data_IF_633321525166
#
_entry.id   IF_633321525166
#
_cell.length_a   1.000
_cell.length_b   1.000
_cell.length_c   1.000
_cell.angle_alpha   90.00
_cell.angle_beta   90.00
_cell.angle_gamma   90.00
#
_symmetry.space_group_name_H-M   'P 1'
#
loop_
_entity.id
_entity.type
_entity.pdbx_description
1 polymer ?
#
# COMPACT_ATOMS: atom_id res chain seq x y z
N UNK A 1 13.86 22.59 -14.12
CA UNK A 1 14.12 21.49 -13.57
C UNK A 1 13.00 20.98 -12.52
N UNK A 2 11.82 21.66 -13.02
CA UNK A 2 10.54 21.33 -11.84
C UNK A 2 9.36 20.80 -12.45
N UNK A 3 9.76 21.00 -14.16
CA UNK A 3 8.52 19.95 -14.82
C UNK A 3 8.90 18.55 -14.67
N UNK A 4 9.83 17.99 -14.08
CA UNK A 4 9.42 16.67 -13.70
C UNK A 4 8.90 15.95 -12.27
N UNK A 5 8.83 16.52 -11.27
CA UNK A 5 8.18 16.52 -10.29
C UNK A 5 6.52 16.44 -10.12
N UNK A 6 6.52 17.69 -10.72
CA UNK A 6 5.05 17.29 -11.54
C UNK A 6 4.26 16.23 -12.14
N UNK A 7 5.12 16.11 -13.04
CA UNK A 7 5.11 14.51 -13.57
C UNK A 7 5.24 13.15 -13.22
N UNK A 8 6.18 13.04 -12.23
CA UNK A 8 6.29 12.04 -11.27
C UNK A 8 5.22 11.79 -10.31
N UNK A 9 4.30 12.73 -10.13
CA UNK A 9 3.25 12.81 -9.13
C UNK A 9 2.33 12.67 -9.82
N UNK A 10 1.74 12.72 -11.41
CA UNK A 10 0.72 12.64 -11.95
C UNK A 10 -0.21 14.07 -12.14
N UNK A 11 0.23 14.61 -11.42
CA UNK A 11 -0.74 16.17 -11.32
C UNK A 11 -0.92 16.87 -12.49
N UNK A 12 -1.95 17.44 -13.26
CA UNK A 12 -2.59 18.35 -13.49
C UNK A 12 -3.07 19.50 -13.07
N UNK A 13 -3.04 20.59 -12.85
CA UNK A 13 -3.78 21.33 -12.59
C UNK A 13 -5.47 21.70 -12.68
N UNK A 14 -6.40 20.90 -11.74
CA UNK A 14 -7.47 20.84 -11.93
C UNK A 14 -8.46 21.50 -11.08
N UNK A 15 -9.58 22.70 -10.83
CA UNK A 15 -10.49 23.07 -10.42
C UNK A 15 -11.30 21.75 -9.93
N UNK A 16 -12.20 21.77 -8.56
CA UNK A 16 -13.04 20.80 -8.07
C UNK A 16 -14.01 20.34 -8.64
N UNK A 17 -14.12 20.11 -9.74
CA UNK A 17 -15.38 19.34 -10.20
C UNK A 17 -15.16 17.40 -9.82
N UNK A 18 -16.12 17.62 -9.01
CA UNK A 18 -16.03 15.82 -8.30
C UNK A 18 -17.25 15.22 -9.42
N UNK A 19 -16.67 15.09 -11.45
CA UNK A 19 -16.69 14.51 -11.77
C UNK A 19 -17.62 13.10 -11.43
N UNK A 20 -18.85 12.37 -11.28
CA UNK A 20 -19.11 11.07 -11.07
C UNK A 20 -18.51 10.06 -12.12
N UNK A 21 -17.12 9.64 -12.68
CA UNK A 21 -16.32 9.25 -13.42
C UNK A 21 -16.69 8.00 -13.55
N UNK A 22 -16.80 7.19 -14.58
CA UNK A 22 -17.42 5.91 -14.80
C UNK A 22 -16.41 4.82 -13.68
N UNK A 23 -17.38 3.91 -12.76
CA UNK A 23 -16.61 2.72 -12.20
C UNK A 23 -16.06 1.69 -13.11
N UNK A 24 -14.94 1.13 -12.95
CA UNK A 24 -13.99 0.21 -13.38
C UNK A 24 -14.07 -1.16 -12.29
N UNK A 25 -14.20 -2.07 -13.56
CA UNK A 25 -14.00 -3.64 -12.73
C UNK A 25 -12.91 -4.42 -12.89
N UNK A 26 -12.59 -4.87 -11.64
CA UNK A 26 -11.01 -5.37 -11.69
C UNK A 26 -10.82 -6.36 -11.41
N UNK A 27 -10.18 -7.28 -11.63
CA UNK A 27 -9.75 -8.38 -10.98
C UNK A 27 -9.10 -8.93 -9.55
N UNK A 28 -9.38 -8.26 -8.08
CA UNK A 28 -9.01 -8.70 -7.01
C UNK A 28 -8.69 -10.33 -6.05
N UNK A 29 -8.19 -10.49 -5.44
CA UNK A 29 -8.14 -11.25 -4.15
C UNK A 29 -9.15 -10.65 -2.86
N UNK A 30 -9.80 -11.98 -2.60
CA UNK A 30 -10.49 -12.12 -1.16
C UNK A 30 -9.84 -13.15 -0.25
N UNK A 31 -9.79 -12.96 0.75
CA UNK A 31 -9.01 -13.60 1.49
C UNK A 31 -10.37 -13.97 2.71
N UNK A 32 -11.06 -15.10 2.54
CA UNK A 32 -12.36 -15.01 3.70
C UNK A 32 -11.88 -14.75 5.55
N UNK A 33 -12.36 -14.35 6.15
CA UNK A 33 -12.23 -14.78 7.40
C UNK A 33 -13.21 -16.12 8.03
N UNK A 34 -13.97 -16.36 7.09
CA UNK A 34 -14.42 -17.64 7.80
C UNK A 34 -14.08 -18.92 7.15
N UNK A 35 -12.84 -18.68 6.66
CA UNK A 35 -12.01 -19.80 6.53
C UNK A 35 -11.63 -20.75 5.26
N UNK A 36 -13.02 -20.26 4.16
CA UNK A 36 -13.12 -20.61 2.94
C UNK A 36 -11.96 -19.96 1.97
N UNK A 37 -11.85 -21.05 1.01
CA UNK A 37 -10.36 -21.02 0.30
C UNK A 37 -10.33 -19.12 -0.08
N UNK A 38 -9.06 -18.96 -0.27
CA UNK A 38 -8.74 -17.56 -1.04
C UNK A 38 -9.24 -17.36 -2.56
N UNK A 39 -9.76 -16.63 -2.93
CA UNK A 39 -10.13 -17.08 -4.66
C UNK A 39 -10.10 -15.16 -5.10
N UNK A 40 -10.02 -15.27 -6.43
CA UNK A 40 -10.44 -14.07 -7.26
C UNK A 40 -12.07 -13.60 -7.04
N UNK A 41 -12.11 -12.46 -7.45
CA UNK A 41 -13.36 -12.21 -7.62
C UNK A 41 -13.46 -10.62 -8.41
N UNK A 42 -14.02 -10.57 -9.49
CA UNK A 42 -14.80 -8.99 -9.86
C UNK A 42 -14.98 -7.89 -8.37
N UNK A 43 -14.20 -6.65 -8.67
CA UNK A 43 -14.53 -5.84 -7.60
C UNK A 43 -14.69 -4.53 -8.74
N UNK A 44 -16.07 -4.02 -8.25
CA UNK A 44 -16.14 -2.54 -9.02
C UNK A 44 -16.03 -1.74 -8.08
N UNK A 45 -15.53 -0.45 -9.13
CA UNK A 45 -14.96 0.99 -8.27
C UNK A 45 -15.33 1.98 -7.87
N UNK A 46 -15.40 2.51 -7.33
CA UNK A 46 -16.08 3.62 -6.29
C UNK A 46 -14.82 4.77 -6.42
N UNK A 47 -16.20 6.27 -6.71
CA UNK A 47 -14.96 7.28 -6.03
C UNK A 47 -15.62 7.51 -4.63
N UNK A 48 -14.54 7.56 -3.95
CA UNK A 48 -14.98 7.52 -2.64
C UNK A 48 -13.46 8.58 -1.61
N UNK A 49 -13.79 9.54 -1.18
CA UNK A 49 -13.06 10.45 -0.28
C UNK A 49 -12.32 10.54 1.20
N UNK A 50 -13.36 9.35 1.70
CA UNK A 50 -13.74 9.59 3.42
C UNK A 50 -13.03 9.01 4.07
N UNK A 51 -11.62 7.82 3.42
CA UNK A 51 -10.99 6.53 4.22
C UNK A 51 -9.40 7.02 3.72
N UNK A 52 -8.54 6.59 4.48
CA UNK A 52 -7.33 6.49 4.65
C UNK A 52 -6.59 6.53 3.12
N UNK A 53 -7.68 5.48 2.10
CA UNK A 53 -7.29 5.47 0.89
C UNK A 53 -7.84 6.50 -0.13
N UNK A 54 -8.64 7.51 0.13
CA UNK A 54 -8.76 8.55 -0.65
C UNK A 54 -7.94 9.47 -1.79
N UNK A 55 -6.81 9.17 -1.30
CA UNK A 55 -5.45 9.65 -2.30
C UNK A 55 -5.46 8.83 -3.36
N UNK A 56 -6.14 7.78 -3.48
CA UNK A 56 -6.56 6.65 -4.62
C UNK A 56 -7.77 6.92 -5.64
N UNK A 57 -8.22 8.27 -5.42
CA UNK A 57 -9.55 8.88 -5.88
C UNK A 57 -10.70 7.96 -6.16
N UNK A 58 -10.00 6.79 -6.95
CA UNK A 58 -11.53 5.91 -6.55
C UNK A 58 -10.42 4.43 -6.03
N UNK A 59 -11.62 4.11 -5.29
CA UNK A 59 -11.32 2.40 -4.63
C UNK A 59 -12.05 1.53 -5.06
N UNK A 60 -11.71 0.23 -4.39
CA UNK A 60 -12.60 -0.91 -4.80
C UNK A 60 -13.69 -0.75 -3.95
N UNK A 61 -14.68 -1.14 -4.26
CA UNK A 61 -16.71 -1.12 -3.21
C UNK A 61 -16.38 -2.65 -2.63
N UNK A 62 -16.06 -2.61 -1.54
CA UNK A 62 -16.23 -3.49 -0.41
C UNK A 62 -17.34 -3.77 0.31
N UNK A 63 -18.29 -3.17 0.56
CA UNK A 63 -19.37 -2.98 0.70
C UNK A 63 -20.09 -3.93 1.12
N UNK A 64 -20.50 -4.37 0.12
CA UNK A 64 -20.82 -6.23 -0.13
C UNK A 64 -20.99 -7.30 0.54
N UNK A 65 -19.53 -6.79 0.89
CA UNK A 65 -18.41 -8.09 1.78
C UNK A 65 -18.58 -7.66 3.31
N UNK A 66 -18.05 -6.51 3.51
CA UNK A 66 -18.36 -6.31 4.78
C UNK A 66 -19.45 -5.92 4.99
N UNK A 67 -19.98 -6.61 6.67
CA UNK A 67 -21.61 -6.73 7.25
C UNK A 67 -21.66 -5.27 7.66
N UNK A 68 -21.10 -4.45 7.62
CA UNK A 68 -21.48 -2.97 8.31
C UNK A 68 -20.68 -1.89 7.72
N UNK A 69 -21.38 -1.13 7.73
CA UNK A 69 -21.40 0.44 6.76
C UNK A 69 -20.03 0.84 7.56
N UNK A 70 -20.40 0.84 8.96
CA UNK A 70 -19.00 1.19 9.76
C UNK A 70 -17.63 0.50 9.61
N UNK A 71 -18.08 -0.63 9.35
CA UNK A 71 -16.65 -1.23 8.77
C UNK A 71 -15.82 -0.99 7.71
N UNK A 72 -16.72 -0.42 6.45
CA UNK A 72 -16.17 0.47 5.36
C UNK A 72 -15.83 1.62 5.44
N UNK A 73 -16.28 2.42 6.55
CA UNK A 73 -16.10 3.87 7.35
C UNK A 73 -14.58 3.94 7.61
N UNK A 74 -14.16 2.65 8.70
CA UNK A 74 -13.36 2.80 9.47
C UNK A 74 -12.10 1.24 8.61
N UNK A 75 -11.72 0.99 7.10
CA UNK A 75 -11.23 0.64 6.64
C UNK A 75 -9.77 1.42 6.91
N UNK A 76 -8.47 0.52 6.57
CA UNK A 76 -7.26 1.08 6.30
C UNK A 76 -6.25 0.28 5.29
N UNK A 77 -5.56 0.61 4.87
CA UNK A 77 -4.73 0.12 3.35
C UNK A 77 -3.58 0.45 3.94
N UNK A 78 -2.69 -1.13 3.51
CA UNK A 78 -1.16 -0.98 3.64
C UNK A 78 -0.58 -1.55 2.32
N UNK A 79 0.21 -1.00 2.36
CA UNK A 79 1.32 -1.42 0.59
C UNK A 79 2.32 -2.34 0.79
N UNK A 80 2.17 -3.50 -0.31
CA UNK A 80 4.01 -4.10 -0.51
C UNK A 80 4.17 -4.21 -2.08
N UNK A 81 5.09 -4.39 -2.02
CA UNK A 81 5.89 -4.35 -3.50
C UNK A 81 6.17 -6.31 -3.56
N UNK A 82 5.84 -6.68 -4.40
CA UNK A 82 6.60 -8.24 -4.90
C UNK A 82 7.42 -7.64 -5.82
N UNK A 83 8.61 -8.22 -5.57
CA UNK A 83 9.93 -7.77 -6.51
C UNK A 83 10.39 -9.03 -7.09
N UNK A 84 11.30 -9.24 -7.97
CA UNK A 84 12.15 -10.28 -8.74
C UNK A 84 13.39 -10.93 -7.78
N UNK A 85 13.95 -9.80 -7.40
CA UNK A 85 15.57 -9.62 -6.78
C UNK A 85 15.58 -8.25 -6.05
N UNK A 86 16.77 -8.29 -4.54
CA UNK A 86 16.82 -7.57 -3.34
C UNK A 86 17.50 -6.50 -4.15
N UNK A 87 17.59 -6.21 -5.49
CA UNK A 87 18.51 -5.19 -6.14
C UNK A 87 18.11 -3.96 -6.28
N UNK A 88 16.89 -3.39 -5.83
CA UNK A 88 16.83 -2.09 -5.74
C UNK A 88 17.52 -1.67 -4.66
N UNK A 89 18.43 -0.39 -5.27
CA UNK A 89 19.33 0.00 -3.94
C UNK A 89 18.61 0.79 -3.01
N UNK A 90 18.95 0.15 -1.37
CA UNK A 90 18.42 0.68 -0.38
C UNK A 90 18.84 2.79 -0.24
N UNK A 91 19.98 3.25 -1.29
CA UNK A 91 20.22 4.59 -1.06
C UNK A 91 18.70 5.08 -2.11
N UNK A 92 18.10 4.54 -3.41
CA UNK A 92 17.38 4.81 -3.93
C UNK A 92 15.70 4.87 -3.40
N UNK A 93 15.40 4.39 -2.24
CA UNK A 93 14.29 4.12 -1.07
C UNK A 93 14.90 5.70 -0.56
N UNK A 94 16.07 5.77 0.35
CA UNK A 94 16.30 6.80 1.03
C UNK A 94 16.46 8.05 0.75
N UNK A 95 16.59 8.01 -0.74
CA UNK A 95 16.53 9.34 -1.48
C UNK A 95 15.10 9.76 -1.99
N UNK A 96 14.25 8.64 -2.37
CA UNK A 96 12.49 9.00 -2.49
C UNK A 96 12.19 9.59 -1.34
N UNK A 97 12.35 9.36 0.26
CA UNK A 97 11.51 9.24 1.72
C UNK A 97 12.35 10.76 2.04
N UNK A 98 13.60 11.19 1.22
CA UNK A 98 14.50 12.15 1.77
C UNK A 98 13.65 13.30 0.91
N UNK A 99 13.70 13.13 -0.49
CA UNK A 99 12.98 14.18 -1.28
C UNK A 99 11.62 14.41 -1.18
N UNK A 100 10.86 13.21 -0.46
CA UNK A 100 9.19 13.70 0.00
C UNK A 100 9.56 14.15 1.35
N UNK A 101 10.16 14.09 2.59
CA UNK A 101 10.09 15.10 3.47
C UNK A 101 10.54 16.38 3.13
N UNK A 102 11.73 16.73 1.90
CA UNK A 102 12.26 17.80 1.88
C UNK A 102 10.99 18.67 1.19
N UNK A 103 9.73 18.06 0.54
CA UNK A 103 8.89 18.50 -0.30
C UNK A 103 7.68 18.86 0.61
N UNK A 104 7.44 17.89 1.98
CA UNK A 104 6.57 18.22 2.42
C UNK A 104 6.94 19.23 3.60
N UNK A 105 8.12 19.73 3.25
CA UNK A 105 8.72 20.69 4.34
C UNK A 105 8.69 22.12 3.95
N UNK A 106 8.32 22.09 2.34
CA UNK A 106 8.11 23.47 1.63
C UNK A 106 6.36 23.90 1.58
N UNK A 107 6.02 24.83 2.49
CA UNK A 107 4.66 25.49 3.02
C UNK A 107 3.78 26.19 1.91
N UNK A 108 4.38 26.17 1.13
CA UNK A 108 3.88 27.59 -0.05
C UNK A 108 3.70 26.76 -1.25
N UNK A 109 4.03 25.41 -1.82
CA UNK A 109 3.07 24.85 -2.91
C UNK A 109 2.22 23.89 -2.92
N UNK A 110 1.60 23.19 -1.64
CA UNK A 110 0.38 22.08 -1.86
C UNK A 110 -0.58 22.23 -0.85
N UNK A 111 -1.40 22.18 -1.33
CA UNK A 111 -3.03 22.34 -0.68
C UNK A 111 -2.80 21.03 0.70
N UNK A 112 -3.93 21.62 1.88
CA UNK A 112 -3.71 20.74 3.01
C UNK A 112 -4.42 19.56 2.34
N UNK A 113 -4.70 19.15 1.40
CA UNK A 113 -5.61 18.10 0.91
C UNK A 113 -4.21 17.64 -0.10
N UNK A 114 -3.67 18.16 -0.80
CA UNK A 114 -2.21 17.22 -1.64
C UNK A 114 -1.09 17.03 -0.42
N UNK A 115 -0.88 17.56 0.78
CA UNK A 115 -0.43 17.25 1.68
C UNK A 115 -0.56 16.01 2.23
N UNK A 116 -1.88 15.43 2.74
CA UNK A 116 -2.44 14.34 2.69
C UNK A 116 -2.14 13.57 2.44
N UNK A 117 -2.58 13.47 1.00
CA UNK A 117 -2.61 12.28 -0.17
C UNK A 117 -1.19 12.04 -0.55
N UNK A 118 -0.12 13.03 -0.38
CA UNK A 118 1.44 12.47 -0.88
C UNK A 118 1.75 12.04 1.26
N UNK A 119 1.29 12.04 2.18
CA UNK A 119 1.40 11.55 3.26
C UNK A 119 1.31 10.09 3.14
N UNK A 120 -0.37 10.23 2.83
CA UNK A 120 -0.81 8.49 2.55
C UNK A 120 -0.12 8.00 1.81
N UNK A 121 0.27 8.36 0.54
CA UNK A 121 0.90 7.34 -0.73
C UNK A 121 2.12 7.41 -0.41
N UNK A 122 2.95 8.15 0.45
CA UNK A 122 4.80 7.98 0.43
C UNK A 122 4.74 8.05 1.74
N UNK A 123 3.95 8.04 3.36
CA UNK A 123 4.46 7.45 4.18
C UNK A 123 3.58 6.49 4.56
N UNK A 124 3.18 5.81 3.64
CA UNK A 124 2.22 4.50 3.99
C UNK A 124 3.61 2.98 4.49
N UNK A 125 3.18 2.59 5.30
CA UNK A 125 4.22 1.64 5.34
C UNK A 125 3.78 0.57 4.06
N UNK A 126 5.41 0.15 3.61
CA UNK A 126 5.70 -0.28 2.38
C UNK A 126 6.62 -1.36 2.51
N UNK A 127 5.84 -2.83 2.74
CA UNK A 127 6.37 -3.63 2.63
C UNK A 127 7.69 -4.41 1.72
N UNK A 128 8.57 -4.84 1.66
CA UNK A 128 9.08 -5.48 0.13
C UNK A 128 9.81 -7.12 0.08
N UNK A 129 8.52 -7.64 -0.60
CA UNK A 129 8.83 -9.00 -0.56
C UNK A 129 9.81 -9.38 -1.68
N UNK A 130 10.22 -10.97 -1.87
CA UNK A 130 11.33 -11.21 -2.93
C UNK A 130 10.90 -12.13 -3.38
N UNK A 131 10.62 -13.07 -4.46
CA UNK A 131 10.24 -14.37 -5.13
C UNK A 131 11.37 -15.08 -4.56
N UNK A 132 11.38 -15.82 -3.79
CA UNK A 132 12.90 -16.67 -3.79
C UNK A 132 13.40 -17.59 -5.22
N UNK A 133 11.90 -17.90 -5.73
CA UNK A 133 12.22 -19.47 -6.04
C UNK A 133 10.78 -19.06 -7.53
N UNK A 134 12.11 -19.29 -8.68
CA UNK A 134 11.41 -19.42 -9.91
C UNK A 134 10.84 -18.57 -10.89
N UNK A 135 11.27 -18.40 -12.17
CA UNK A 135 10.37 -17.72 -12.82
C UNK A 135 8.00 -17.87 -13.00
N UNK A 136 8.30 -18.11 -12.66
CA UNK A 136 6.84 -19.16 -12.31
C UNK A 136 6.08 -18.14 -11.88
N UNK A 137 6.57 -17.37 -10.90
CA UNK A 137 5.41 -16.29 -10.47
C UNK A 137 5.80 -14.78 -11.10
N UNK A 138 6.36 -15.11 -11.83
CA UNK A 138 6.95 -13.63 -12.61
C UNK A 138 5.76 -12.68 -12.83
N UNK A 139 4.71 -13.60 -13.12
CA UNK A 139 3.32 -12.49 -13.52
C UNK A 139 2.65 -12.17 -12.09
N UNK A 140 2.54 -12.65 -11.18
CA UNK A 140 2.82 -11.78 -9.43
C UNK A 140 3.31 -10.59 -8.84
N UNK A 141 4.50 -10.02 -10.00
CA UNK A 141 5.63 -9.07 -9.52
C UNK A 141 4.61 -7.79 -10.02
N UNK A 142 4.84 -6.77 -8.65
CA UNK A 142 3.94 -5.47 -8.99
C UNK A 142 3.50 -5.04 -7.43
N UNK A 143 2.92 -3.77 -7.75
CA UNK A 143 2.80 -3.55 -5.87
C UNK A 143 1.49 -3.78 -5.97
N UNK A 144 1.10 -3.75 -4.91
CA UNK A 144 -0.12 -4.32 -4.40
C UNK A 144 -1.14 -3.28 -2.88
N UNK A 145 -1.96 -3.09 -2.99
CA UNK A 145 -2.70 -3.19 -1.69
C UNK A 145 -3.92 -3.72 -1.01
N UNK A 146 -3.51 -3.92 0.25
CA UNK A 146 -4.54 -4.91 0.96
C UNK A 146 -4.96 -3.76 2.16
N UNK A 147 -6.14 -4.21 1.34
CA UNK A 147 -7.74 -3.19 2.38
C UNK A 147 -8.42 -4.13 3.08
N UNK A 148 -8.60 -3.66 4.68
CA UNK A 148 -8.97 -4.33 5.86
C UNK A 148 -9.83 -3.10 6.48
N UNK A 149 -10.87 -3.42 7.20
CA UNK A 149 -11.27 -3.20 8.30
C UNK A 149 -10.53 -3.35 9.71
N UNK A 150 -10.96 -2.15 10.02
CA UNK A 150 -10.43 -1.80 11.58
C UNK A 150 -11.35 -2.67 12.31
N UNK A 151 -10.95 -3.01 13.72
CA UNK A 151 -12.13 -4.00 14.67
C UNK A 151 -12.59 -3.31 14.77
N UNK A 152 -14.17 -3.56 14.22
CA UNK A 152 -14.86 -2.88 14.74
C UNK A 152 -16.67 -3.75 14.56
N UNK A 153 -17.62 -3.63 15.35
CA UNK A 153 -19.02 -4.61 15.40
C UNK A 153 -18.87 -6.09 14.93
N UNK A 154 -17.50 -6.72 15.79
CA UNK A 154 -17.31 -7.85 16.35
C UNK A 154 -16.76 -8.87 15.21
N UNK A 155 -15.97 -8.30 14.35
CA UNK A 155 -15.48 -8.85 13.01
C UNK A 155 -14.29 -9.58 13.80
N UNK A 156 -14.36 -10.81 12.69
CA UNK A 156 -13.70 -11.95 13.44
C UNK A 156 -12.03 -11.38 12.69
N UNK A 157 -11.07 -11.81 13.77
CA UNK A 157 -9.63 -11.99 13.46
C UNK A 157 -9.44 -12.74 12.29
N UNK A 158 -9.02 -12.71 11.37
CA UNK A 158 -9.13 -13.11 10.08
C UNK A 158 -7.63 -13.72 9.92
N UNK A 159 -7.57 -14.84 10.32
CA UNK A 159 -6.15 -16.02 10.90
C UNK A 159 -5.74 -16.79 9.83
N UNK A 160 -6.39 -16.26 8.42
CA UNK A 160 -5.81 -17.14 6.70
C UNK A 160 -5.13 -15.97 6.42
N UNK A 161 -5.14 -14.85 6.46
CA UNK A 161 -4.10 -13.83 5.75
C UNK A 161 -2.92 -14.25 6.30
N UNK A 162 -2.00 -14.67 4.60
CA UNK A 162 -0.48 -15.24 4.98
C UNK A 162 0.56 -14.42 6.23
N UNK A 163 1.24 -14.99 7.14
CA UNK A 163 2.03 -14.09 8.19
C UNK A 163 3.13 -13.76 7.55
N UNK A 164 3.44 -13.39 6.24
CA UNK A 164 3.92 -12.99 5.32
C UNK A 164 3.67 -11.45 5.30
N UNK A 165 2.19 -11.30 5.29
CA UNK A 165 1.58 -9.93 5.31
C UNK A 165 1.55 -9.87 6.41
N UNK A 166 1.17 -10.16 7.12
CA UNK A 166 0.84 -9.75 9.20
C UNK A 166 2.10 -9.29 9.55
N UNK A 167 2.66 -9.42 9.37
CA UNK A 167 4.52 -8.82 10.37
C UNK A 167 4.92 -7.61 9.71
N UNK A 168 4.39 -6.84 10.64
CA UNK A 168 4.63 -5.53 10.36
C UNK A 168 5.90 -5.58 11.18
N UNK A 169 7.27 -4.76 10.79
CA UNK A 169 7.99 -4.71 11.36
C UNK A 169 8.39 -3.95 12.70
N UNK A 170 7.38 -2.43 12.80
CA UNK A 170 7.84 -1.63 13.38
C UNK A 170 7.05 -1.48 14.45
N UNK A 171 6.17 -2.49 14.97
CA UNK A 171 5.09 -2.56 16.26
C UNK A 171 5.69 -4.11 16.81
N UNK A 172 5.88 -3.82 18.05
CA UNK A 172 6.06 -5.39 19.24
C UNK A 172 4.93 -6.11 18.74
N UNK A 173 3.85 -5.70 17.75
CA UNK A 173 2.07 -6.26 17.74
C UNK A 173 2.56 -6.63 16.44
N UNK A 174 2.01 -7.72 15.70
CA UNK A 174 1.87 -8.00 14.58
C UNK A 174 0.34 -8.00 14.46
N UNK A 175 0.20 -6.70 12.88
CA UNK A 175 -0.70 -6.28 12.28
C UNK A 175 -1.74 -7.54 12.30
N UNK A 176 -3.26 -7.14 12.65
CA UNK A 176 -4.66 -7.83 12.79
C UNK A 176 -5.45 -7.48 11.84
N UNK A 177 -5.58 -8.29 10.80
CA UNK A 177 -6.88 -8.26 10.07
C UNK A 177 -8.02 -8.61 10.43
N UNK A 178 -9.31 -7.45 10.71
CA UNK A 178 -10.22 -8.23 11.14
C UNK A 178 -11.15 -8.20 9.96
N UNK A 179 -11.87 -9.14 9.64
CA UNK A 179 -13.05 -9.58 8.70
C UNK A 179 -12.49 -9.80 7.05
N UNK A 180 -13.13 -10.29 6.03
CA UNK A 180 -12.65 -10.62 4.96
C UNK A 180 -11.17 -9.20 4.33
N UNK A 181 -9.97 -9.95 3.90
CA UNK A 181 -9.17 -8.92 3.37
C UNK A 181 -9.16 -9.36 2.14
N UNK A 182 -8.34 -7.75 1.48
CA UNK A 182 -8.71 -7.89 -0.11
C UNK A 182 -7.51 -7.24 -0.63
N UNK A 183 -6.89 -7.78 -1.41
CA UNK A 183 -5.62 -7.75 -2.43
C UNK A 183 -6.20 -7.18 -3.94
N UNK A 184 -5.58 -6.18 -3.97
CA UNK A 184 -5.74 -5.48 -5.39
C UNK A 184 -4.63 -5.26 -6.07
N UNK A 185 -4.01 -5.27 -7.30
CA UNK A 185 -2.81 -4.79 -8.03
C UNK A 185 -2.84 -3.47 -8.27
N UNK A 186 -1.94 -2.66 -8.34
CA UNK A 186 -1.63 -1.33 -9.01
C UNK A 186 -0.76 -1.57 -10.43
N UNK A 187 -1.03 -0.53 -10.97
CA UNK A 187 -0.28 -0.74 -12.65
C UNK A 187 0.95 -0.13 -12.10
N UNK A 188 1.62 -0.20 -12.83
CA UNK A 188 3.63 0.21 -12.98
C UNK A 188 3.34 1.59 -13.04
N UNK A 189 2.18 2.29 -13.90
CA UNK A 189 2.25 3.64 -13.99
C UNK A 189 1.39 4.73 -12.62
N UNK A 190 1.01 3.96 -11.28
CA UNK A 190 0.12 3.94 -10.81
C UNK A 190 -1.14 4.98 -10.41
N UNK A 191 -1.14 5.83 -11.73
CA UNK A 191 -2.17 6.64 -11.67
C UNK A 191 -2.18 6.81 -13.53
N UNK A 192 -3.70 6.48 -13.11
CA UNK A 192 -4.61 7.15 -14.83
C UNK A 192 -4.21 8.06 -15.64
N UNK A 193 -4.04 8.30 -16.82
CA UNK A 193 -4.40 9.58 -17.88
C UNK A 193 -5.08 10.25 -17.46
N UNK A 194 -6.13 10.18 -16.62
CA UNK A 194 -7.16 10.81 -15.60
C UNK A 194 -6.68 11.53 -14.03
N UNK A 195 -5.39 11.06 -13.48
CA UNK A 195 -5.08 11.44 -12.31
C UNK A 195 -5.28 10.39 -11.34
N UNK A 196 -5.93 9.34 -11.67
CA UNK A 196 -6.70 8.57 -10.27
C UNK A 196 -6.13 6.85 -10.46
N UNK A 197 -6.22 6.56 -9.04
CA UNK A 197 -5.20 4.82 -9.44
C UNK A 197 -5.62 4.16 -10.71
N UNK A 198 -4.41 3.62 -11.04
CA UNK A 198 -4.61 2.69 -12.09
C UNK A 198 -4.03 1.33 -11.61
N UNK A 199 -5.56 0.34 -11.62
CA UNK A 199 -5.66 -0.82 -11.21
C UNK A 199 -4.68 -1.78 -12.51
N UNK A 200 -4.55 -3.29 -11.54
CA UNK A 200 -4.53 -4.54 -12.57
C UNK A 200 -5.13 -5.23 -12.35
N UNK A 201 -5.86 -6.09 -13.53
CA UNK A 201 -6.05 -7.77 -12.78
C UNK A 201 -5.26 -8.69 -11.90
N UNK A 202 -4.84 -9.06 -10.52
CA UNK A 202 -4.30 -9.93 -10.07
C UNK A 202 -4.11 -11.25 -10.37
N UNK A 203 -3.25 -11.38 -11.12
CA UNK A 203 -3.24 -12.95 -11.63
C UNK A 203 -3.51 -14.22 -11.08
N UNK A 204 -4.33 -15.58 -11.41
CA UNK A 204 -4.49 -16.52 -10.81
C UNK A 204 -3.51 -17.04 -10.00
N UNK A 205 -2.19 -17.30 -10.59
CA UNK A 205 -1.10 -17.55 -10.10
C UNK A 205 -0.67 -16.94 -8.58
N UNK A 206 -1.17 -16.16 -8.25
CA UNK A 206 -1.21 -15.13 -6.90
C UNK A 206 -1.19 -16.18 -6.15
N UNK A 207 -2.63 -16.90 -6.25
CA UNK A 207 -3.55 -17.58 -5.02
C UNK A 207 -2.53 -18.62 -4.74
N UNK A 208 -1.86 -19.33 -6.04
CA UNK A 208 -1.14 -20.36 -5.78
C UNK A 208 0.58 -19.67 -4.63
N UNK A 209 0.92 -18.73 -4.67
CA UNK A 209 1.89 -17.50 -4.34
C UNK A 209 1.61 -17.73 -2.67
N UNK A 210 0.48 -17.46 -2.43
CA UNK A 210 -0.10 -17.07 -1.05
C UNK A 210 -0.02 -17.78 -0.27
N UNK A 211 -0.04 -19.26 -1.23
CA UNK A 211 -0.34 -20.63 0.16
C UNK A 211 1.37 -20.54 0.22
N UNK A 212 2.49 -20.50 -1.04
CA UNK A 212 3.28 -20.93 -0.79
C UNK A 212 4.61 -19.78 0.16
N UNK A 213 4.31 -20.25 1.80
CA UNK A 213 5.72 -19.51 2.19
C UNK A 213 7.02 -19.75 2.39
N UNK A 214 7.25 -20.86 1.66
CA UNK A 214 8.58 -20.74 0.96
C UNK A 214 9.41 -19.91 0.10
N UNK A 215 7.94 -19.29 -0.78
CA UNK A 215 8.36 -18.26 -2.23
C UNK A 215 8.37 -17.27 -2.14
N UNK A 216 8.86 -16.79 -0.46
CA UNK A 216 8.88 -15.11 -0.04
C UNK A 216 10.24 -15.27 0.71
N UNK A 217 10.97 -14.28 0.46
CA UNK A 217 11.97 -13.58 1.40
C UNK A 217 11.30 -12.26 1.99
N UNK A 218 11.47 -11.90 2.70
CA UNK A 218 11.34 -10.70 2.70
C UNK A 218 12.83 -9.99 3.29
N UNK A 219 13.32 -8.59 2.82
CA UNK A 219 14.68 -8.12 3.13
C UNK A 219 13.79 -6.81 3.73
N UNK A 220 14.23 -6.62 5.39
CA UNK A 220 13.25 -5.36 5.81
C UNK A 220 14.45 -4.27 5.37
N UNK A 221 13.51 -3.34 5.07
CA UNK A 221 13.88 -1.72 5.03
C UNK A 221 13.35 -0.93 6.16
N UNK A 222 13.81 -0.98 7.40
CA UNK A 222 13.04 -0.21 8.31
C UNK A 222 13.41 1.25 7.62
N UNK A 223 12.18 1.71 8.35
CA UNK A 223 11.65 3.16 8.16
C UNK A 223 12.20 3.32 9.32
N UNK A 224 13.04 3.77 9.93
CA UNK A 224 14.16 4.11 10.73
C UNK A 224 13.34 5.06 11.48
N UNK A 225 12.61 4.52 12.85
CA UNK A 225 12.35 5.76 13.62
C UNK A 225 13.21 6.09 14.03
N UNK A 226 13.24 7.52 13.87
CA UNK A 226 13.98 9.06 14.96
C UNK A 226 13.58 7.91 16.49
N UNK A 227 15.09 7.73 16.87
CA UNK A 227 15.28 7.55 18.23
C UNK A 227 16.40 7.11 18.04
N UNK A 228 17.40 8.25 18.92
CA UNK A 228 19.03 7.49 19.68
C UNK A 228 19.97 7.35 18.78
N UNK A 229 20.48 8.32 18.40
CA UNK A 229 21.89 8.93 18.82
C UNK A 229 22.38 10.25 18.66
N UNK A 230 21.33 10.74 19.71
CA UNK A 230 22.42 12.30 20.68
C UNK A 230 22.96 11.37 21.82
N UNK A 231 23.53 11.15 21.86
CA UNK A 231 24.48 10.97 23.52
C UNK A 231 25.48 9.78 23.04
N UNK A 232 26.87 9.99 23.63
CA UNK A 232 27.98 9.69 23.07
C UNK A 232 28.67 9.61 22.35
N UNK A 233 29.29 10.78 22.09
CA UNK A 233 30.52 11.35 21.86
C UNK A 233 30.84 12.00 22.43
N UNK A 234 31.60 11.37 23.64
CA UNK A 234 32.80 11.92 24.67
C UNK A 234 33.77 12.11 23.83
N UNK A 235 34.44 13.45 23.83
CA UNK A 235 35.57 13.60 24.77
C UNK A 235 36.97 12.87 24.52
N UNK A 236 38.47 13.07 24.04
CA UNK A 236 39.56 12.48 23.94
C UNK A 236 39.29 12.42 22.05
N UNK A 237 40.89 12.66 21.31
CA UNK A 237 42.09 13.38 21.90
C UNK A 237 42.28 14.53 21.07
N UNK A 238 42.77 15.58 21.21
CA UNK A 238 43.77 16.68 21.01
C UNK A 238 45.32 15.90 21.68
N UNK A 239 45.79 15.55 20.41
CA UNK A 239 47.92 15.53 20.80
C UNK A 239 47.83 16.24 19.82
#
# INVERSE_FOLDING_TARGET
MFASVRSLLGWKEEEPVIQSYPPVTIVGVRIPADGSPAHLLPLTTISDSSAPDSFLLHVPDLRSYWISEQAWRLRDIHRFDLQKDGRVPLSQHLQQTDDLKNLLRQPQRLSREQMLHLRQRHLLPQQRFFAQQHNHYHYCLGAYYVFYSFAVDDLPVNKFVPRWIEENNDAHIPHRYFGDVFIVKISPDEVGQDGRAAYEDVDPLFLDFLVDDAACSKTLIPLLHLREEQKMIGSLNIF
#
